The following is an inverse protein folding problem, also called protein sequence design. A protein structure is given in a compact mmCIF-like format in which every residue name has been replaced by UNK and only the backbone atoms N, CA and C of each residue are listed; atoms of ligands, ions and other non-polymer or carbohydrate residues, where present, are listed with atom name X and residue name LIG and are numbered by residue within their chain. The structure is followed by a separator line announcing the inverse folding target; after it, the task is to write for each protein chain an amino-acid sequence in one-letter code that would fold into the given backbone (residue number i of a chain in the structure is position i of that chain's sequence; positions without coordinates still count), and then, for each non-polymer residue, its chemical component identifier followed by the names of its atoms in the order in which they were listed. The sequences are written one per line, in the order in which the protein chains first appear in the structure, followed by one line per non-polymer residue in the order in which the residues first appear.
data_IF_279584292804
#
_entry.id   IF_279584292804
#
_cell.length_a   1.000
_cell.length_b   1.000
_cell.length_c   1.000
_cell.angle_alpha   90.00
_cell.angle_beta   90.00
_cell.angle_gamma   90.00
#
_symmetry.space_group_name_H-M   'P 1'
#
loop_
_entity.id
_entity.type
_entity.pdbx_description
1 polymer ?
#
# COMPACT_ATOMS: atom_id res chain seq x y z
N UNK A 1 1.77 16.67 -4.29
CA UNK A 1 1.90 15.51 -4.15
C UNK A 1 1.16 15.01 -5.60
N UNK A 2 3.18 13.95 -6.11
CA UNK A 2 2.25 13.26 -7.63
C UNK A 2 1.51 11.62 -6.84
N UNK A 3 0.31 12.02 -7.73
CA UNK A 3 -0.74 10.42 -7.76
C UNK A 3 0.06 9.19 -7.25
N UNK A 4 1.06 9.04 -7.71
CA UNK A 4 2.43 7.73 -7.23
C UNK A 4 2.68 8.40 -5.59
N UNK A 5 2.50 9.12 -5.06
CA UNK A 5 2.78 9.52 -3.61
C UNK A 5 1.63 9.06 -2.69
N UNK A 6 0.94 9.86 -3.55
CA UNK A 6 -0.46 9.33 -3.09
C UNK A 6 -0.99 8.15 -2.47
N UNK A 7 -0.80 7.50 -3.81
CA UNK A 7 -0.94 5.64 -3.97
C UNK A 7 0.16 5.10 -3.18
N UNK A 8 1.43 5.20 -3.00
CA UNK A 8 2.14 5.10 -1.68
C UNK A 8 1.84 5.00 -0.65
N UNK A 9 1.73 6.46 0.00
CA UNK A 9 0.95 6.54 1.29
C UNK A 9 -0.33 5.72 1.73
N UNK A 10 -1.25 5.59 0.54
CA UNK A 10 -2.29 4.99 1.19
C UNK A 10 -1.96 3.55 0.99
N UNK A 11 -1.54 2.94 0.64
CA UNK A 11 -0.92 1.57 0.34
C UNK A 11 -0.20 1.34 1.67
N UNK A 12 0.77 2.00 2.38
CA UNK A 12 1.70 2.19 3.29
C UNK A 12 0.81 2.57 4.88
N UNK A 13 -0.24 3.26 4.51
CA UNK A 13 -1.47 3.10 5.73
C UNK A 13 -2.51 1.93 5.71
N UNK A 14 -2.63 1.43 4.60
CA UNK A 14 -3.68 0.29 4.41
C UNK A 14 -2.31 -1.07 5.01
N UNK A 15 -1.76 -1.45 5.05
CA UNK A 15 -0.83 -2.26 5.68
C UNK A 15 0.31 -2.06 6.46
N UNK A 16 -0.11 -0.40 7.31
CA UNK A 16 -0.10 -0.51 8.90
C UNK A 16 -1.05 -1.05 9.61
N UNK A 17 -2.67 -0.28 9.02
CA UNK A 17 -3.54 -1.15 9.42
C UNK A 17 -4.14 -2.67 9.79
N UNK A 18 -3.43 -3.14 8.62
CA UNK A 18 -3.60 -4.71 8.51
C UNK A 18 -2.60 -5.06 7.86
N UNK A 19 -1.49 -5.85 9.01
CA UNK A 19 -0.36 -6.51 8.93
C UNK A 19 0.01 -7.83 8.96
N UNK A 20 -1.46 -8.17 8.88
CA UNK A 20 -1.99 -9.63 8.30
C UNK A 20 -1.69 -9.80 6.77
N UNK A 21 -2.10 -8.99 6.38
CA UNK A 21 -1.69 -8.39 4.68
C UNK A 21 -0.42 -9.24 4.19
N UNK A 22 0.62 -8.99 5.09
CA UNK A 22 1.90 -9.70 4.56
C UNK A 22 1.87 -11.54 4.69
N UNK A 23 1.00 -11.92 5.67
CA UNK A 23 0.69 -13.24 5.21
C UNK A 23 -0.22 -14.12 4.75
N UNK A 24 -1.37 -13.19 4.55
CA UNK A 24 -2.43 -13.71 4.26
C UNK A 24 -2.74 -13.05 2.46
N UNK A 25 -2.71 -13.87 1.76
CA UNK A 25 -2.98 -13.74 0.45
C UNK A 25 -4.20 -13.02 0.09
N UNK A 26 -5.25 -13.69 0.66
CA UNK A 26 -6.82 -12.88 0.30
C UNK A 26 -6.47 -11.41 1.09
N UNK A 27 -5.70 -11.17 2.08
CA UNK A 27 -5.74 -9.30 2.30
C UNK A 27 -5.15 -8.82 1.48
N UNK A 28 -3.53 -9.33 0.72
CA UNK A 28 -3.47 -8.90 -0.54
C UNK A 28 -4.37 -9.05 -2.18
N UNK A 29 -5.05 -9.52 -2.28
CA UNK A 29 -6.27 -10.03 -2.79
C UNK A 29 -7.38 -8.42 -2.88
N UNK A 30 -7.79 -8.48 -1.75
CA UNK A 30 -9.02 -7.56 -0.77
C UNK A 30 -8.26 -5.95 -1.39
N UNK A 31 -6.93 -5.76 -1.03
CA UNK A 31 -6.30 -4.52 -0.83
C UNK A 31 -6.60 -4.26 -2.74
N UNK A 32 -5.73 -5.08 -3.25
CA UNK A 32 -5.66 -4.56 -4.36
C UNK A 32 -7.26 -3.84 -5.03
N UNK A 33 -7.90 -4.71 -5.05
CA UNK A 33 -9.56 -4.87 -5.23
C UNK A 33 -10.06 -3.68 -4.71
N UNK A 34 -9.84 -2.80 -3.41
CA UNK A 34 -9.83 -2.11 -2.68
C UNK A 34 -9.26 -0.40 -3.48
N UNK A 35 -7.96 -0.80 -3.78
CA UNK A 35 -7.14 0.32 -4.38
C UNK A 35 -7.35 0.64 -5.82
N UNK A 36 -8.11 -0.59 -6.74
CA UNK A 36 -8.62 -0.39 -8.60
C UNK A 36 -9.52 0.52 -8.00
N UNK A 37 -10.72 0.50 -7.18
CA UNK A 37 -11.65 1.55 -6.87
C UNK A 37 -11.22 2.75 -6.17
N UNK A 38 -10.23 2.96 -5.34
CA UNK A 38 -9.70 4.37 -5.72
C UNK A 38 -8.71 4.80 -6.18
N UNK A 39 -7.93 4.29 -6.89
CA UNK A 39 -7.39 5.15 -7.92
C UNK A 39 -7.99 4.20 -9.39
N UNK A 40 -8.88 4.54 -9.68
CA UNK A 40 -9.40 3.45 -11.46
C UNK A 40 -8.15 4.33 -12.30
N UNK A 41 -7.44 5.26 -12.54
CA UNK A 41 -6.60 5.67 -13.47
C UNK A 41 -4.93 4.74 -13.00
N UNK A 42 -5.10 4.29 -12.38
CA UNK A 42 -3.60 3.80 -12.03
C UNK A 42 -4.01 2.15 -12.17
N UNK A 43 -2.86 1.61 -13.19
CA UNK A 43 -2.80 0.00 -13.66
C UNK A 43 -2.78 -0.64 -12.70
N UNK A 44 -4.12 -1.91 -12.82
CA UNK A 44 -3.26 -3.11 -11.31
C UNK A 44 -2.36 -3.29 -11.03
N UNK A 45 -1.47 -3.90 -12.14
CA UNK A 45 0.45 -3.87 -12.14
C UNK A 45 0.91 -3.13 -11.28
N UNK A 46 0.56 -1.59 -11.58
CA UNK A 46 1.59 -1.26 -10.59
C UNK A 46 0.86 -0.30 -9.21
N UNK A 47 -0.21 -0.98 -8.59
CA UNK A 47 -0.99 -1.76 -7.72
C UNK A 47 -0.50 -2.47 -6.96
N UNK A 48 -0.10 -3.91 -7.54
CA UNK A 48 0.85 -4.98 -7.17
C UNK A 48 2.32 -4.34 -6.80
N UNK A 49 2.98 -3.67 -7.70
CA UNK A 49 4.01 -3.46 -7.25
C UNK A 49 4.09 -2.44 -5.96
N UNK A 50 2.95 -1.37 -5.87
CA UNK A 50 3.05 -0.82 -4.62
C UNK A 50 2.72 -1.27 -3.79
N UNK A 51 1.93 -2.31 -3.50
CA UNK A 51 1.21 -3.21 -2.12
C UNK A 51 2.50 -4.36 -1.74
N UNK A 52 3.43 -4.31 -3.14
CA UNK A 52 5.06 -5.30 -2.36
C UNK A 52 5.60 -4.61 -1.73
N UNK A 53 6.28 -3.18 -2.09
CA UNK A 53 6.68 -2.46 -1.46
C UNK A 53 6.81 -2.29 -0.13
N UNK A 54 5.45 -1.92 -0.16
CA UNK A 54 4.67 -1.49 1.14
C UNK A 54 4.87 -2.64 2.05
N UNK A 55 5.22 -4.00 1.71
CA UNK A 55 5.07 -5.22 2.60
C UNK A 55 6.49 -5.21 2.71
N UNK A 56 7.75 -4.85 1.77
CA UNK A 56 8.99 -5.02 2.19
C UNK A 56 9.50 -3.74 3.56
N UNK A 57 8.56 -2.51 3.05
CA UNK A 57 8.90 -1.30 4.42
C UNK A 57 8.82 -2.20 5.91
N UNK A 58 9.86 -1.69 6.87
CA UNK A 58 10.07 -2.27 8.26
C UNK A 58 8.90 -1.39 8.56
N UNK A 59 7.44 -2.00 9.89
CA UNK A 59 6.75 -1.11 10.30
C UNK A 59 7.07 0.12 10.93
N UNK A 60 8.61 0.00 11.30
CA UNK A 60 9.12 1.01 12.30
C UNK A 60 9.56 2.41 11.32
N UNK A 61 10.00 2.22 10.09
CA UNK A 61 10.52 3.51 9.55
C UNK A 61 9.98 4.61 9.40
N UNK A 62 8.49 4.68 9.41
CA UNK A 62 7.69 5.45 9.34
C UNK A 62 7.11 6.29 10.60
N UNK A 63 7.82 6.43 11.68
CA UNK A 63 7.36 7.41 12.40
C UNK A 63 8.53 8.54 12.85
N UNK A 64 9.24 8.44 12.01
CA UNK A 64 10.40 9.53 11.88
C UNK A 64 10.39 10.10 10.74
N UNK A 65 9.25 11.50 10.14
CA UNK A 65 10.03 12.70 9.49
C UNK A 65 9.33 13.59 10.51
N UNK A 66 9.13 13.98 11.42
CA UNK A 66 9.06 15.34 12.40
C UNK A 66 10.44 16.13 13.10
N UNK A 67 11.39 16.38 12.61
CA UNK A 67 12.38 17.16 13.18
C UNK A 67 12.76 18.31 12.74
#
# INVERSE_FOLDING_TARGET
MSENERLAQWMLNWVKQHPEVRHQRWLSDKMIHVAVDAFPEVQPNELQLALSRAKELPTQSIAGTER
#
